data_IF_176368939629
#
_entry.id   IF_176368939629
#
_cell.length_a   1.000
_cell.length_b   1.000
_cell.length_c   1.000
_cell.angle_alpha   90.00
_cell.angle_beta   90.00
_cell.angle_gamma   90.00
#
_symmetry.space_group_name_H-M   'P 1'
#
loop_
_entity.id
_entity.type
_entity.pdbx_description
1 polymer ?
#
# COMPACT_ATOMS: atom_id res chain seq x y z
N UNK A 1 16.78 -4.73 -5.90
CA UNK A 1 17.11 -3.34 -4.83
C UNK A 1 16.09 -1.78 -5.09
N UNK A 2 14.91 -2.28 -6.44
CA UNK A 2 14.66 -1.12 -7.05
C UNK A 2 12.84 -0.95 -6.37
N UNK A 3 12.77 -2.24 -6.14
CA UNK A 3 10.87 -2.04 -5.79
C UNK A 3 10.76 -1.01 -4.41
N UNK A 4 11.59 -0.35 -3.69
CA UNK A 4 11.56 0.53 -2.74
C UNK A 4 11.48 2.14 -2.87
N UNK A 5 11.93 2.31 -4.13
CA UNK A 5 12.60 3.33 -4.75
C UNK A 5 11.22 4.24 -4.59
N UNK A 6 10.71 5.15 -3.99
CA UNK A 6 9.41 5.72 -4.68
C UNK A 6 9.62 6.96 -5.38
N UNK A 7 9.14 6.38 -6.74
CA UNK A 7 9.26 7.41 -7.81
C UNK A 7 8.04 8.27 -8.74
N UNK A 8 7.25 7.36 -8.44
CA UNK A 8 5.55 7.26 -8.80
C UNK A 8 5.32 8.71 -8.21
N UNK A 9 4.32 9.78 -8.58
CA UNK A 9 3.55 10.81 -8.16
C UNK A 9 2.02 9.95 -7.85
N UNK A 10 1.15 10.51 -7.20
CA UNK A 10 -0.25 10.34 -6.86
C UNK A 10 -0.92 10.19 -8.00
N UNK A 11 -0.79 10.79 -9.10
CA UNK A 11 -1.57 10.36 -10.39
C UNK A 11 -0.70 9.78 -11.24
N UNK A 12 -0.03 9.36 -11.56
CA UNK A 12 0.83 7.88 -11.91
C UNK A 12 0.59 7.19 -10.81
N UNK A 13 0.51 6.88 -9.58
CA UNK A 13 0.15 5.41 -8.85
C UNK A 13 -1.69 5.24 -8.87
N UNK A 14 -2.32 6.45 -9.29
CA UNK A 14 -3.60 5.63 -9.14
C UNK A 14 -4.14 5.30 -10.61
N UNK A 15 -3.03 5.94 -11.85
CA UNK A 15 -3.56 5.49 -13.16
C UNK A 15 -2.87 4.00 -13.07
N UNK A 16 -1.95 3.54 -12.71
CA UNK A 16 -1.43 2.27 -12.64
C UNK A 16 -1.71 1.16 -11.64
N UNK A 17 -2.90 1.72 -10.53
CA UNK A 17 -3.47 0.98 -10.12
C UNK A 17 -5.03 1.13 -10.68
N UNK A 18 -5.54 1.94 -11.39
CA UNK A 18 -6.62 1.63 -11.97
C UNK A 18 -7.49 2.61 -11.10
N UNK A 19 -7.38 3.24 -9.86
CA UNK A 19 -8.10 3.71 -8.85
C UNK A 19 -8.04 5.33 -9.28
N UNK A 20 -9.11 6.40 -8.88
CA UNK A 20 -8.83 7.87 -8.29
C UNK A 20 -8.08 8.40 -7.46
N UNK A 21 -7.02 9.11 -7.71
CA UNK A 21 -6.01 9.93 -6.71
C UNK A 21 -7.04 9.97 -5.34
N UNK A 22 -7.98 10.92 -5.29
CA UNK A 22 -9.01 10.81 -4.10
C UNK A 22 -8.67 9.70 -3.13
N UNK A 23 -9.19 8.23 -4.08
CA UNK A 23 -9.13 6.98 -3.38
C UNK A 23 -8.20 6.47 -2.57
N UNK A 24 -7.01 7.07 -3.26
CA UNK A 24 -5.31 6.73 -2.56
C UNK A 24 -5.24 7.69 -1.19
N UNK A 25 -5.68 8.88 -1.73
CA UNK A 25 -5.50 9.77 -0.34
C UNK A 25 -6.77 9.21 0.60
N UNK A 26 -7.84 8.49 0.42
CA UNK A 26 -8.43 8.14 1.37
C UNK A 26 -7.90 6.70 1.97
N UNK A 27 -6.92 6.06 1.12
CA UNK A 27 -6.16 4.41 2.03
C UNK A 27 -5.09 5.03 2.75
N UNK A 28 -4.17 6.58 2.51
CA UNK A 28 -3.46 6.67 3.29
C UNK A 28 -3.86 7.34 4.77
N UNK A 29 -5.08 7.95 4.17
CA UNK A 29 -5.75 8.54 5.94
C UNK A 29 -6.36 7.68 6.47
N UNK A 30 -6.37 6.57 6.14
CA UNK A 30 -6.27 5.49 6.73
C UNK A 30 -5.35 3.94 6.96
N UNK A 31 -4.36 4.90 6.66
CA UNK A 31 -3.14 4.19 7.05
C UNK A 31 -2.72 2.86 6.17
N UNK A 32 -3.42 2.33 5.23
CA UNK A 32 -3.20 1.66 4.28
C UNK A 32 -2.28 1.63 3.72
N UNK A 33 -1.53 2.52 3.55
CA UNK A 33 -0.55 2.73 2.44
C UNK A 33 0.24 4.09 3.36
N UNK A 34 1.95 4.28 3.12
CA UNK A 34 2.48 5.04 3.50
C UNK A 34 4.00 5.59 2.50
N UNK A 35 3.10 6.45 1.31
CA UNK A 35 4.13 6.76 0.24
C UNK A 35 5.31 7.39 1.38
N UNK A 36 6.28 7.84 0.48
CA UNK A 36 7.64 8.60 1.05
C UNK A 36 7.07 9.92 0.70
N UNK A 37 7.47 11.06 1.70
CA UNK A 37 7.23 12.35 1.23
C UNK A 37 8.67 13.11 0.43
N UNK A 38 8.99 13.69 0.01
CA UNK A 38 9.87 14.33 -0.56
C UNK A 38 9.87 15.89 -0.07
N UNK A 39 11.13 16.02 0.23
CA UNK A 39 11.39 17.40 0.23
C UNK A 39 10.25 18.80 0.22
N UNK A 40 10.30 18.05 -0.85
CA UNK A 40 9.30 19.65 -1.75
C UNK A 40 7.68 19.44 -0.72
N UNK A 41 7.39 18.34 -0.34
CA UNK A 41 6.16 17.70 -0.10
C UNK A 41 5.67 16.93 -0.49
N UNK A 42 5.80 16.47 -1.88
CA UNK A 42 5.21 15.77 -3.14
C UNK A 42 5.30 14.45 -2.15
N UNK A 43 4.13 13.59 -2.46
CA UNK A 43 4.07 12.13 -2.11
C UNK A 43 4.73 11.64 -3.53
N UNK A 44 5.27 10.21 -2.80
CA UNK A 44 6.05 9.45 -4.11
C UNK A 44 6.01 8.07 -3.32
N UNK A 45 5.28 7.23 -4.80
CA UNK A 45 5.23 5.92 -4.49
C UNK A 45 6.01 4.91 -5.04
N UNK A 46 6.69 4.11 -4.23
CA UNK A 46 7.50 3.01 -4.83
C UNK A 46 6.58 1.69 -5.11
N UNK A 47 7.36 1.04 -6.19
CA UNK A 47 6.76 0.07 -6.53
C UNK A 47 5.81 -1.09 -5.94
N UNK A 48 6.65 -1.01 -4.50
CA UNK A 48 6.03 -1.86 -3.52
C UNK A 48 4.64 -1.53 -2.84
N UNK A 49 4.52 -0.07 -2.90
CA UNK A 49 3.14 0.33 -2.47
C UNK A 49 2.31 0.70 -3.52
N UNK A 50 2.74 0.35 -5.22
CA UNK A 50 1.34 0.16 -6.15
C UNK A 50 1.43 -1.34 -5.77
N UNK A 51 1.81 -2.20 -5.59
CA UNK A 51 1.72 -3.48 -5.04
C UNK A 51 0.56 -3.69 -4.06
N UNK A 52 0.73 -2.84 -3.17
CA UNK A 52 0.07 -2.98 -2.15
C UNK A 52 -0.97 -2.28 -2.20
N UNK A 53 -1.14 -0.93 -3.10
CA UNK A 53 -2.12 -0.31 -3.72
C UNK A 53 -3.10 -1.50 -4.17
N UNK A 54 -2.63 -2.06 -5.18
CA UNK A 54 -3.48 -3.56 -6.06
C UNK A 54 -4.24 -4.29 -5.14
N UNK A 55 -3.67 -5.16 -3.96
CA UNK A 55 -3.93 -5.81 -3.12
C UNK A 55 -5.52 -5.04 -2.09
N UNK A 56 -4.99 -3.76 -1.99
CA UNK A 56 -6.17 -3.17 -1.14
C UNK A 56 -7.26 -2.50 -2.27
N UNK A 57 -7.02 -2.38 -3.53
CA UNK A 57 -7.93 -2.35 -4.77
C UNK A 57 -8.78 -3.79 -4.89
N UNK A 58 -8.27 -4.61 -4.81
CA UNK A 58 -8.94 -5.91 -4.80
C UNK A 58 -9.94 -6.70 -3.81
N UNK A 59 -9.30 -6.35 -2.42
CA UNK A 59 -10.11 -6.98 -1.16
C UNK A 59 -11.48 -5.91 -1.17
N UNK A 60 -11.17 -4.28 -1.84
CA UNK A 60 -12.30 -3.69 -1.35
C UNK A 60 -13.18 -3.71 -2.55
N UNK A 61 -13.38 -3.98 -3.84
CA UNK A 61 -14.23 -4.07 -4.77
C UNK A 61 -14.34 -5.41 -5.26
N UNK A 62 -13.86 -6.19 -5.04
CA UNK A 62 -13.94 -7.82 -5.40
C UNK A 62 -14.73 -8.57 -4.00
N UNK A 63 -13.49 -8.24 -2.76
CA UNK A 63 -14.45 -9.13 -1.73
C UNK A 63 -15.31 -8.29 -1.03
N UNK A 64 -15.48 -6.66 -1.16
CA UNK A 64 -16.62 -6.12 -1.01
C UNK A 64 -15.81 -5.62 0.91
N UNK A 65 -14.47 -5.84 1.59
CA UNK A 65 -13.71 -5.17 2.58
C UNK A 65 -13.81 -3.80 3.02
N UNK A 66 -14.61 -3.37 4.06
CA UNK A 66 -14.27 -1.74 3.94
C UNK A 66 -12.62 -1.75 4.95
N UNK A 67 -12.52 -0.07 4.46
CA UNK A 67 -11.09 -0.30 5.18
C UNK A 67 -10.67 -0.64 6.10
N UNK A 68 -11.47 -0.54 7.27
CA UNK A 68 -11.37 -1.16 8.98
C UNK A 68 -10.68 -2.88 8.81
N UNK A 69 -11.49 -3.15 7.78
CA UNK A 69 -11.40 -4.75 7.66
C UNK A 69 -9.62 -4.87 6.60
N UNK A 70 -9.29 -4.52 5.67
CA UNK A 70 -8.35 -4.71 5.03
C UNK A 70 -7.35 -3.86 5.65
N UNK A 71 -7.28 -3.05 7.06
CA UNK A 71 -6.17 -2.53 7.70
C UNK A 71 -5.76 -3.82 8.26
N UNK A 72 -6.95 -4.55 9.29
CA UNK A 72 -6.61 -5.41 10.00
C UNK A 72 -6.09 -6.62 9.33
N UNK A 73 -6.89 -7.38 7.77
CA UNK A 73 -6.08 -8.00 6.97
C UNK A 73 -4.42 -8.01 6.58
N UNK A 74 -4.14 -6.54 6.04
CA UNK A 74 -2.87 -6.64 6.50
C UNK A 74 -1.42 -6.40 7.45
N UNK A 75 -2.42 -5.85 8.64
CA UNK A 75 -1.50 -5.95 9.59
C UNK A 75 -1.38 -7.22 10.14
N UNK A 76 -2.38 -8.28 9.98
CA UNK A 76 -2.22 -10.03 10.46
C UNK A 76 -0.87 -10.49 9.59
N UNK A 77 -0.99 -10.35 7.83
CA UNK A 77 -0.23 -10.36 7.25
C UNK A 77 1.29 -10.07 7.59
N UNK A 78 1.36 -8.71 7.67
CA UNK A 78 2.65 -8.43 8.13
C UNK A 78 3.32 -9.00 8.86
N UNK A 79 2.28 -9.11 10.35
CA UNK A 79 2.90 -10.33 11.80
C UNK A 79 3.25 -11.52 11.42
N UNK A 80 2.35 -11.86 10.51
CA UNK A 80 2.80 -13.35 9.85
C UNK A 80 3.93 -13.32 9.23
N UNK A 81 4.74 -12.47 8.54
CA UNK A 81 5.70 -12.14 7.56
C UNK A 81 6.62 -12.51 8.25
N UNK A 82 6.46 -11.60 9.78
CA UNK A 82 7.37 -11.23 10.61
C UNK A 82 8.09 -12.53 11.33
N UNK A 83 6.80 -13.29 11.62
CA UNK A 83 6.76 -14.59 12.24
C UNK A 83 7.42 -15.75 11.47
N UNK A 84 7.59 -15.74 10.30
CA UNK A 84 8.00 -16.43 9.44
C UNK A 84 9.33 -16.28 9.16
N UNK A 85 9.76 -14.70 9.34
CA UNK A 85 11.43 -14.48 9.03
C UNK A 85 11.96 -14.98 10.46
N UNK A 86 11.36 -14.68 11.44
CA UNK A 86 12.10 -15.12 13.00
C UNK A 86 12.34 -16.10 12.70
N UNK A 87 11.65 -17.27 12.86
CA UNK A 87 11.21 -18.83 12.69
C UNK A 87 12.14 -19.91 11.75
N UNK A 88 12.38 -18.78 10.58
CA UNK A 88 13.12 -19.48 9.37
C UNK A 88 14.33 -19.23 9.13
N UNK A 89 14.78 -17.90 10.79
CA UNK A 89 16.45 -18.06 10.26
C UNK A 89 17.06 -18.53 11.24
N UNK A 90 16.78 -20.47 11.57
CA UNK A 90 17.35 -21.55 11.91
C UNK A 90 17.90 -22.56 10.84
#
# INVERSE_FOLDING_TARGET
MTEDRPVHSISAAAELVGLHPQTLRTYEAHGLVRPYRADNGQRRYSARDIERLRQIRDLSQREGINTAGIRRIIELQELLLRLQTALGGR
#
